data_IF_700344866502
#
_entry.id   IF_700344866502
#
_cell.length_a   1.000
_cell.length_b   1.000
_cell.length_c   1.000
_cell.angle_alpha   90.00
_cell.angle_beta   90.00
_cell.angle_gamma   90.00
#
_symmetry.space_group_name_H-M   'P 1'
#
loop_
_entity.id
_entity.type
_entity.pdbx_description
1 polymer ?
#
# COMPACT_ATOMS: atom_id res chain seq x y z
N UNK A 1 38.63 17.81 71.39
CA UNK A 1 38.46 16.29 71.96
C UNK A 1 37.09 16.07 72.34
N UNK A 2 36.19 16.39 71.36
CA UNK A 2 35.09 15.75 71.56
C UNK A 2 34.13 14.54 70.58
N UNK A 3 33.47 13.44 71.60
CA UNK A 3 33.62 12.33 71.16
C UNK A 3 31.70 12.45 70.42
N UNK A 4 31.46 12.26 68.98
CA UNK A 4 30.51 12.56 68.93
C UNK A 4 29.44 10.85 68.71
N UNK A 5 28.78 10.39 69.84
CA UNK A 5 28.34 8.84 70.03
C UNK A 5 27.21 9.04 68.46
N UNK A 6 27.50 8.15 67.73
CA UNK A 6 25.83 7.66 66.79
C UNK A 6 25.02 6.93 67.37
N UNK A 7 23.59 7.49 66.98
CA UNK A 7 22.49 6.08 67.19
C UNK A 7 22.66 5.09 66.07
N UNK A 8 21.88 3.67 66.03
CA UNK A 8 21.57 2.80 65.74
C UNK A 8 20.39 3.45 64.28
N UNK A 9 20.33 3.00 63.63
CA UNK A 9 19.82 2.83 62.46
C UNK A 9 19.00 1.52 62.56
N UNK A 10 17.30 1.97 63.25
CA UNK A 10 16.75 0.70 63.00
C UNK A 10 15.81 0.46 61.61
N UNK A 11 16.26 -0.76 60.74
CA UNK A 11 15.42 -0.84 59.41
C UNK A 11 13.96 -1.25 59.78
N UNK A 12 13.30 -0.41 58.83
CA UNK A 12 11.91 -1.18 58.27
C UNK A 12 11.56 -1.18 57.05
N UNK A 13 12.21 -2.58 56.23
CA UNK A 13 12.03 -2.29 54.96
C UNK A 13 9.96 -2.24 54.28
N UNK A 14 9.88 -1.11 53.90
CA UNK A 14 8.82 -1.67 52.87
C UNK A 14 9.09 -1.69 51.56
N UNK A 15 9.14 -3.07 51.03
CA UNK A 15 9.53 -2.68 49.39
C UNK A 15 7.74 -2.54 49.04
N UNK A 16 7.72 -1.34 48.75
CA UNK A 16 6.50 -1.05 47.81
C UNK A 16 6.57 -1.37 46.67
N UNK A 17 6.50 -2.30 45.96
CA UNK A 17 6.63 -2.75 44.40
C UNK A 17 5.40 -1.60 43.85
N UNK A 18 6.60 -0.91 43.09
CA UNK A 18 5.87 -0.21 41.82
C UNK A 18 5.61 -0.75 41.00
N UNK A 19 4.37 -1.65 41.02
CA UNK A 19 4.09 -1.91 39.77
C UNK A 19 4.00 -0.59 38.48
N UNK A 20 4.67 -1.03 37.14
CA UNK A 20 4.67 -0.26 36.57
C UNK A 20 3.60 -0.29 35.68
N UNK A 21 2.83 1.28 35.76
CA UNK A 21 2.23 1.14 35.05
C UNK A 21 1.68 1.23 33.41
N UNK A 22 3.16 1.12 33.10
CA UNK A 22 3.30 0.70 31.43
C UNK A 22 3.20 -0.51 30.93
N UNK A 23 2.56 -1.24 32.17
CA UNK A 23 2.84 -2.59 31.65
C UNK A 23 1.25 -3.70 31.41
N UNK A 24 0.24 -2.41 31.88
CA UNK A 24 -1.32 -2.38 31.67
C UNK A 24 -1.52 -1.94 30.37
N UNK A 25 -0.43 -0.87 29.73
CA UNK A 25 -0.92 -0.53 28.03
C UNK A 25 -0.93 -1.05 26.89
N UNK A 26 -0.05 -2.36 27.21
CA UNK A 26 0.38 -3.23 26.37
C UNK A 26 -0.60 -3.68 25.67
N UNK A 27 -1.30 -4.88 26.45
CA UNK A 27 -2.48 -5.14 26.29
C UNK A 27 -3.51 -4.60 25.81
N UNK A 28 -3.83 -3.72 25.48
CA UNK A 28 -5.02 -3.23 24.74
C UNK A 28 -5.39 -3.25 23.14
N UNK A 29 -3.81 -3.41 22.91
CA UNK A 29 -4.10 -3.44 20.98
C UNK A 29 -5.15 -4.20 20.34
N UNK A 30 -6.06 -3.51 20.03
CA UNK A 30 -6.94 -3.93 19.31
C UNK A 30 -6.20 -5.31 18.38
N UNK A 31 -7.14 -6.52 18.38
CA UNK A 31 -6.50 -7.33 16.89
C UNK A 31 -7.06 -6.88 15.74
N UNK A 32 -5.35 -7.19 15.14
CA UNK A 32 -5.22 -6.80 13.97
C UNK A 32 -6.17 -7.96 13.04
N UNK A 33 -6.96 -7.39 11.65
CA UNK A 33 -7.76 -7.94 10.73
C UNK A 33 -6.64 -9.39 10.25
N UNK A 34 -7.32 -10.34 9.88
CA UNK A 34 -6.35 -11.85 9.67
C UNK A 34 -6.14 -10.88 8.08
N UNK A 35 -4.74 -11.67 7.79
CA UNK A 35 -4.90 -11.22 6.53
C UNK A 35 -5.01 -11.98 5.54
N UNK A 36 -5.57 -11.66 4.19
CA UNK A 36 -6.31 -12.21 2.88
C UNK A 36 -5.91 -13.05 2.59
N UNK A 37 -6.36 -14.07 1.80
CA UNK A 37 -6.03 -14.80 0.75
C UNK A 37 -5.94 -14.28 -0.35
N UNK A 38 -4.56 -14.87 -0.78
CA UNK A 38 -4.23 -14.06 -2.10
C UNK A 38 -4.43 -15.21 -3.09
N UNK A 39 -4.79 -14.67 -4.82
CA UNK A 39 -4.94 -15.46 -5.48
C UNK A 39 -3.57 -16.00 -5.78
N UNK A 40 -3.76 -17.37 -6.46
CA UNK A 40 -2.28 -18.62 -6.69
C UNK A 40 -2.11 -17.51 -7.89
N UNK A 41 -0.58 -17.53 -8.08
CA UNK A 41 -0.14 -16.42 -8.86
C UNK A 41 0.51 -17.55 -10.09
N UNK A 42 0.91 -18.72 -9.42
CA UNK A 42 1.51 -20.48 -10.16
C UNK A 42 0.72 -20.61 -11.08
N UNK A 43 -0.68 -20.76 -10.45
CA UNK A 43 -2.00 -21.26 -11.29
C UNK A 43 -2.28 -20.28 -12.57
N UNK A 44 -2.21 -18.60 -11.84
CA UNK A 44 -2.42 -17.61 -12.90
C UNK A 44 -1.09 -17.54 -14.30
N UNK A 45 0.01 -18.00 -13.94
CA UNK A 45 0.54 -18.13 -14.68
C UNK A 45 0.63 -19.21 -16.06
N UNK A 46 0.24 -20.31 -15.14
CA UNK A 46 -0.10 -21.51 -16.32
C UNK A 46 -1.55 -21.84 -17.05
N UNK A 47 -2.32 -20.34 -17.18
CA UNK A 47 -3.09 -20.35 -17.73
C UNK A 47 -3.09 -18.88 -18.70
N UNK A 48 -2.22 -18.10 -18.51
CA UNK A 48 -1.46 -17.22 -19.43
C UNK A 48 -1.75 -16.08 -18.91
N UNK A 49 -0.99 -15.14 -19.89
CA UNK A 49 -0.23 -13.32 -19.06
C UNK A 49 -2.52 -12.70 -18.59
N UNK A 50 -2.94 -13.07 -19.28
CA UNK A 50 -4.49 -12.21 -19.04
C UNK A 50 -5.04 -12.60 -17.19
N UNK A 51 -5.09 -14.21 -16.90
CA UNK A 51 -4.89 -14.73 -15.69
C UNK A 51 -4.15 -13.64 -15.00
N UNK A 52 -2.99 -13.95 -15.33
CA UNK A 52 -1.70 -13.49 -14.38
C UNK A 52 -2.25 -11.66 -13.60
N UNK A 53 -2.76 -10.85 -14.95
CA UNK A 53 -2.86 -9.56 -14.83
C UNK A 53 -4.05 -9.36 -13.97
N UNK A 54 -5.10 -10.29 -14.19
CA UNK A 54 -6.60 -10.36 -13.23
C UNK A 54 -6.01 -10.99 -12.06
N UNK A 55 -5.50 -11.62 -11.61
CA UNK A 55 -5.20 -12.10 -10.33
C UNK A 55 -4.22 -11.03 -9.45
N UNK A 56 -3.36 -10.21 -10.36
CA UNK A 56 -2.72 -9.11 -9.75
C UNK A 56 -3.25 -8.08 -9.19
N UNK A 57 -4.50 -7.75 -10.04
CA UNK A 57 -4.92 -6.77 -9.69
C UNK A 57 -6.35 -7.41 -8.47
N UNK A 58 -6.66 -8.18 -8.02
CA UNK A 58 -7.03 -9.26 -6.82
C UNK A 58 -6.00 -8.90 -5.88
N UNK A 59 -5.14 -9.15 -6.28
CA UNK A 59 -4.18 -9.33 -4.94
C UNK A 59 -3.68 -7.87 -4.28
N UNK A 60 -3.48 -7.14 -5.65
CA UNK A 60 -3.59 -6.04 -4.98
C UNK A 60 -4.49 -4.99 -4.25
N UNK A 61 -5.43 -5.12 -4.73
CA UNK A 61 -6.95 -4.72 -4.40
C UNK A 61 -6.70 -5.09 -2.45
N UNK A 62 -6.91 -6.71 -2.61
CA UNK A 62 -6.60 -7.11 -1.05
C UNK A 62 -5.82 -6.88 -0.08
N UNK A 63 -4.68 -7.10 -0.70
CA UNK A 63 -3.89 -6.55 0.14
C UNK A 63 -3.15 -5.22 0.77
N UNK A 64 -3.82 -3.74 -0.41
CA UNK A 64 -4.07 -2.29 0.61
C UNK A 64 -5.15 -2.26 1.06
N UNK A 65 -6.75 -3.29 0.52
CA UNK A 65 -7.61 -2.96 1.81
C UNK A 65 -7.23 -3.62 3.00
N UNK A 66 -6.58 -4.38 3.13
CA UNK A 66 -5.99 -5.06 4.45
C UNK A 66 -4.92 -4.43 5.06
N UNK A 67 -3.73 -3.55 4.37
CA UNK A 67 -3.50 -2.50 5.08
C UNK A 67 -4.23 -1.28 5.47
N UNK A 68 -4.80 -0.68 4.64
CA UNK A 68 -5.62 0.43 5.36
C UNK A 68 -6.34 -0.32 6.31
N UNK A 69 -6.93 -1.39 6.92
CA UNK A 69 -7.73 -1.82 7.97
C UNK A 69 -7.21 -1.85 8.74
N UNK A 70 -5.57 -2.34 8.55
CA UNK A 70 -4.25 -2.22 9.50
C UNK A 70 -4.34 -0.91 10.21
N UNK A 71 -3.57 0.21 9.27
CA UNK A 71 -3.85 1.28 9.60
C UNK A 71 -4.42 2.13 10.19
N UNK A 72 -5.80 2.02 10.32
CA UNK A 72 -6.86 2.15 11.15
C UNK A 72 -6.84 1.81 12.24
N UNK A 73 -6.82 0.59 12.74
CA UNK A 73 -6.58 0.27 14.02
C UNK A 73 -5.19 0.63 14.86
N UNK A 74 -4.05 0.59 13.68
CA UNK A 74 -2.83 1.20 14.51
C UNK A 74 -1.98 2.65 14.67
N UNK A 75 -3.29 3.38 13.93
CA UNK A 75 -3.23 5.20 13.27
C UNK A 75 -4.46 5.30 13.61
N UNK A 76 -5.14 5.35 14.17
CA UNK A 76 -6.32 6.01 14.30
C UNK A 76 -6.67 7.34 14.01
N UNK A 77 -7.17 8.12 13.10
CA UNK A 77 -7.52 9.51 13.15
C UNK A 77 -6.36 9.96 12.34
N UNK A 78 -5.46 8.97 11.99
CA UNK A 78 -4.16 9.46 10.95
C UNK A 78 -4.86 9.73 9.09
N UNK A 79 -4.99 10.65 8.39
CA UNK A 79 -4.90 10.25 6.85
C UNK A 79 -3.97 9.14 6.35
N UNK A 80 -4.47 7.99 5.54
CA UNK A 80 -4.38 7.28 4.79
C UNK A 80 -4.23 7.70 2.70
N UNK A 81 -3.41 7.36 2.35
CA UNK A 81 -3.69 8.19 1.18
C UNK A 81 -4.67 7.17 0.20
N UNK A 82 -5.57 7.88 -0.84
CA UNK A 82 -6.79 6.94 -1.48
C UNK A 82 -6.37 6.07 -2.53
N UNK A 83 -5.43 5.26 -1.77
CA UNK A 83 -4.97 3.82 -3.22
C UNK A 83 -6.10 2.92 -3.27
N UNK A 84 -7.17 2.28 -2.19
CA UNK A 84 -7.97 1.58 -2.72
C UNK A 84 -9.16 2.43 -3.49
N UNK A 85 -10.25 3.09 -3.17
CA UNK A 85 -10.72 4.05 -3.76
C UNK A 85 -10.06 3.82 -5.77
N UNK A 86 -8.73 4.61 -5.68
CA UNK A 86 -8.01 4.67 -6.93
C UNK A 86 -8.42 2.96 -7.65
N UNK A 87 -7.92 2.14 -6.50
CA UNK A 87 -7.81 0.64 -7.58
C UNK A 87 -8.65 0.51 -8.19
N UNK A 88 -9.68 0.72 -7.17
CA UNK A 88 -11.54 0.52 -7.51
C UNK A 88 -11.54 1.27 -8.75
N UNK A 89 -11.41 2.80 -9.16
CA UNK A 89 -11.77 3.32 -10.07
C UNK A 89 -11.07 2.94 -11.24
N UNK A 90 -9.73 2.62 -11.15
CA UNK A 90 -8.55 2.26 -12.45
C UNK A 90 -8.97 1.05 -13.04
N UNK A 91 -9.12 -0.02 -11.85
CA UNK A 91 -9.89 -1.29 -12.59
C UNK A 91 -11.43 -1.18 -13.03
N UNK A 92 -12.12 -0.11 -12.52
CA UNK A 92 -13.41 -0.41 -13.62
C UNK A 92 -13.21 0.31 -14.87
N UNK A 93 -11.89 0.85 -15.63
CA UNK A 93 -11.94 0.93 -16.56
C UNK A 93 -10.96 -0.18 -17.44
N UNK A 94 -11.88 -0.61 -18.48
CA UNK A 94 -11.75 -1.94 -19.72
C UNK A 94 -10.21 -1.60 -20.29
N UNK A 95 -9.74 -0.35 -20.73
CA UNK A 95 -8.26 -0.38 -21.55
C UNK A 95 -7.29 -0.46 -19.95
N UNK A 96 -7.18 -0.23 -18.31
CA UNK A 96 -6.60 0.13 -17.87
C UNK A 96 -6.77 -1.28 -17.22
N UNK A 97 -7.47 -2.43 -17.11
CA UNK A 97 -7.91 -3.48 -16.21
C UNK A 97 -7.16 -4.18 -16.80
N UNK A 98 -6.87 -4.16 -18.30
CA UNK A 98 -6.20 -4.90 -19.14
C UNK A 98 -4.15 -5.08 -19.21
N UNK A 99 -3.88 -4.16 -18.76
CA UNK A 99 -2.58 -3.79 -18.05
C UNK A 99 -2.46 -4.40 -16.56
N UNK A 100 -1.04 -4.33 -17.04
CA UNK A 100 -0.34 -5.01 -15.17
C UNK A 100 -0.20 -4.02 -14.24
N UNK A 101 -0.83 -3.49 -13.03
CA UNK A 101 -0.70 -2.63 -12.41
C UNK A 101 0.44 -2.79 -11.30
N UNK A 102 1.15 -1.65 -11.16
CA UNK A 102 2.17 -1.81 -10.44
C UNK A 102 2.13 -0.38 -9.11
N UNK A 103 2.50 -0.97 -7.97
CA UNK A 103 2.63 0.03 -7.22
C UNK A 103 4.18 0.54 -6.32
N UNK A 104 4.50 1.84 -6.63
CA UNK A 104 5.47 1.83 -6.07
C UNK A 104 5.05 3.34 -4.53
N UNK A 105 5.12 2.66 -3.36
CA UNK A 105 4.79 3.68 -2.66
C UNK A 105 3.48 3.87 -2.49
N UNK A 106 2.43 4.53 -2.66
CA UNK A 106 1.69 4.79 -2.87
C UNK A 106 1.31 5.11 -4.92
N UNK A 107 2.28 5.49 -5.29
CA UNK A 107 1.65 5.75 -6.41
C UNK A 107 1.23 4.40 -7.51
N UNK A 108 0.34 4.17 -8.43
CA UNK A 108 0.14 3.16 -9.13
C UNK A 108 0.11 3.75 -10.75
N UNK A 109 1.25 2.38 -11.46
CA UNK A 109 1.27 2.80 -12.62
C UNK A 109 0.82 1.60 -13.48
N UNK A 110 0.98 1.50 -14.88
CA UNK A 110 0.27 0.60 -15.39
C UNK A 110 1.31 -0.10 -16.92
N UNK A 111 1.20 -1.34 -16.60
CA UNK A 111 2.41 -2.05 -17.15
C UNK A 111 1.67 -3.00 -18.75
N UNK A 112 2.53 -2.79 -20.23
CA UNK A 112 2.23 -3.81 -20.83
C UNK A 112 3.19 -5.40 -20.38
N UNK A 113 3.46 -5.75 -19.67
CA UNK A 113 4.69 -6.56 -19.26
C UNK A 113 4.38 -7.23 -18.02
N UNK A 114 4.21 -8.54 -17.47
CA UNK A 114 3.37 -9.36 -16.00
C UNK A 114 4.70 -9.15 -15.72
N UNK A 115 5.94 -9.18 -15.86
CA UNK A 115 7.75 -9.06 -15.23
C UNK A 115 8.46 -7.93 -15.91
N UNK A 116 9.44 -8.04 -14.93
CA UNK A 116 10.94 -7.29 -15.24
C UNK A 116 11.10 -7.26 -17.02
N UNK A 117 11.92 -6.40 -17.38
CA UNK A 117 11.80 -5.00 -17.13
C UNK A 117 10.19 -4.41 -17.40
N UNK A 118 9.79 -3.85 -16.37
CA UNK A 118 8.81 -3.13 -16.57
C UNK A 118 8.49 -2.06 -17.77
N UNK A 119 7.33 -2.74 -18.70
CA UNK A 119 7.08 -1.63 -19.76
C UNK A 119 5.96 -0.31 -19.31
N UNK A 120 6.02 -0.11 -19.07
CA UNK A 120 4.78 1.21 -18.11
C UNK A 120 4.22 2.05 -19.59
N UNK A 121 3.06 1.71 -19.54
CA UNK A 121 2.27 2.62 -21.24
C UNK A 121 1.97 3.50 -20.35
N UNK A 122 1.64 4.38 -19.08
CA UNK A 122 1.05 5.93 -19.34
C UNK A 122 1.85 6.09 -18.14
N UNK A 123 1.29 7.43 -17.41
CA UNK A 123 1.80 7.92 -16.50
C UNK A 123 1.24 7.09 -15.38
N UNK A 124 1.55 8.21 -14.15
CA UNK A 124 1.45 7.53 -12.56
C UNK A 124 0.56 8.30 -11.86
N UNK A 125 -0.45 7.70 -11.08
CA UNK A 125 -1.26 8.82 -9.80
C UNK A 125 -0.51 8.26 -8.56
N UNK A 126 -0.41 9.30 -8.04
CA UNK A 126 -0.14 9.49 -6.11
C UNK A 126 -1.24 9.67 -6.10
N UNK A 127 -1.76 9.22 -4.77
CA UNK A 127 -2.95 9.66 -4.20
C UNK A 127 -2.04 10.39 -2.68
N UNK A 128 -2.89 11.53 -2.38
CA UNK A 128 -2.22 12.14 -1.45
C UNK A 128 -2.83 11.96 0.03
N UNK A 129 -1.92 12.34 1.01
CA UNK A 129 -2.40 12.26 2.41
C UNK A 129 -3.36 13.57 2.46
N UNK A 130 -3.90 14.38 1.61
CA UNK A 130 -4.80 15.62 1.72
C UNK A 130 -6.17 14.97 1.30
N UNK A 131 -5.69 13.90 0.69
CA UNK A 131 -7.17 12.89 -0.07
C UNK A 131 -7.71 13.68 -1.93
N UNK A 132 -6.39 14.04 -1.88
CA UNK A 132 -6.16 14.38 -3.43
C UNK A 132 -5.38 13.23 -4.44
N UNK A 133 -5.45 13.07 -5.81
CA UNK A 133 -4.64 12.45 -6.52
C UNK A 133 -3.75 13.40 -7.22
N UNK A 134 -2.48 13.28 -7.99
CA UNK A 134 -1.31 13.72 -8.54
C UNK A 134 -1.43 12.97 -9.97
N UNK A 135 -1.53 13.21 -10.43
CA UNK A 135 -1.25 12.85 -11.95
C UNK A 135 0.37 13.06 -12.62
N UNK A 136 1.14 12.43 -12.86
CA UNK A 136 2.36 12.55 -13.52
C UNK A 136 2.69 11.71 -15.04
N UNK A 137 2.65 12.41 -15.72
CA UNK A 137 3.54 11.99 -17.32
C UNK A 137 4.88 11.15 -17.07
N UNK A 138 5.21 10.17 -17.79
CA UNK A 138 6.25 9.95 -17.70
C UNK A 138 7.71 10.29 -18.62
N UNK A 139 6.87 10.51 -19.86
CA UNK A 139 7.87 10.47 -20.68
C UNK A 139 7.33 11.83 -21.82
N UNK A 140 7.86 13.26 -21.51
CA UNK A 140 8.67 13.69 -20.81
C UNK A 140 7.82 13.66 -19.57
N UNK A 141 8.89 13.75 -18.76
CA UNK A 141 8.38 13.99 -17.56
C UNK A 141 7.60 15.19 -16.93
N UNK A 142 6.18 15.03 -16.55
CA UNK A 142 5.89 16.14 -15.75
C UNK A 142 4.32 15.89 -15.28
N UNK A 143 4.25 17.19 -14.12
CA UNK A 143 3.09 16.85 -13.54
C UNK A 143 1.84 17.64 -14.37
N UNK A 144 0.65 16.73 -14.66
CA UNK A 144 -0.43 16.90 -16.08
C UNK A 144 -1.42 17.59 -14.81
N UNK A 145 -1.83 16.98 -13.14
CA UNK A 145 -2.72 17.82 -12.64
C UNK A 145 -2.81 17.00 -11.24
N UNK A 146 -3.56 17.95 -10.29
CA UNK A 146 -3.80 17.71 -8.93
C UNK A 146 -5.21 17.56 -8.47
N UNK A 147 -5.89 16.21 -9.16
CA UNK A 147 -7.73 16.47 -8.99
C UNK A 147 -8.31 15.74 -7.73
N UNK A 148 -9.26 15.85 -7.45
CA UNK A 148 -10.48 15.34 -6.25
C UNK A 148 -10.35 13.96 -6.11
N UNK A 149 -10.79 13.58 -6.89
CA UNK A 149 -11.44 12.13 -7.07
C UNK A 149 -10.57 11.34 -7.76
N UNK A 150 -10.75 9.80 -7.65
CA UNK A 150 -9.88 9.05 -8.23
C UNK A 150 -10.63 8.49 -9.57
N UNK A 151 -11.47 9.11 -9.31
CA UNK A 151 -12.57 8.95 -11.38
C UNK A 151 -11.59 9.94 -12.53
N UNK A 152 -11.34 11.12 -11.72
CA UNK A 152 -10.83 12.36 -12.56
C UNK A 152 -9.33 11.83 -12.44
N UNK A 153 -8.55 11.32 -11.77
CA UNK A 153 -7.08 11.00 -12.06
C UNK A 153 -6.92 10.15 -13.07
N UNK A 154 -8.03 8.54 -13.04
CA UNK A 154 -7.57 7.41 -14.21
C UNK A 154 -8.27 8.15 -15.12
N UNK A 155 -9.08 9.27 -15.46
CA UNK A 155 -9.77 10.22 -16.65
C UNK A 155 -8.34 10.96 -17.36
N UNK A 156 -7.44 11.26 -16.74
CA UNK A 156 -6.53 12.23 -17.03
C UNK A 156 -5.26 10.48 -17.31
N UNK A 157 -5.40 9.77 -16.81
CA UNK A 157 -3.90 9.16 -17.06
C UNK A 157 -4.73 7.68 -18.29
N UNK A 158 -6.18 8.20 -18.57
CA UNK A 158 -6.35 7.39 -19.96
C UNK A 158 -6.15 7.85 -21.21
N UNK A 159 -5.82 9.05 -20.98
CA UNK A 159 -5.79 10.54 -22.11
C UNK A 159 -4.16 10.22 -22.72
N UNK A 160 -3.54 9.68 -21.47
CA UNK A 160 -2.07 9.49 -21.44
C UNK A 160 -1.66 8.11 -22.14
N UNK A 161 -2.21 7.16 -22.18
CA UNK A 161 -2.69 5.91 -23.00
C UNK A 161 -2.19 6.16 -24.30
N UNK A 162 -1.62 5.32 -24.80
CA UNK A 162 -1.25 5.09 -26.44
C UNK A 162 -2.58 5.02 -27.49
N UNK A 163 -3.17 5.96 -28.72
CA UNK A 163 -4.02 5.14 -29.06
C UNK A 163 -3.38 4.57 -30.25
N UNK A 164 -3.56 3.69 -29.87
CA UNK A 164 -3.13 2.79 -30.59
C UNK A 164 -3.23 1.12 -30.95
N UNK A 165 -3.49 0.16 -31.61
CA UNK A 165 -3.84 -1.47 -31.55
C UNK A 165 -3.34 -1.43 -29.75
N UNK A 166 -4.31 -2.13 -29.09
CA UNK A 166 -4.76 -2.24 -28.08
C UNK A 166 -3.10 -2.69 -27.30
N UNK A 167 -2.21 -2.33 -25.96
CA UNK A 167 -1.24 -2.80 -25.85
C UNK A 167 -1.16 -4.25 -25.53
N UNK A 168 -0.34 -4.50 -26.20
CA UNK A 168 -0.70 -6.15 -26.02
C UNK A 168 -0.02 -6.73 -24.95
N UNK A 169 -0.30 -7.27 -24.05
CA UNK A 169 0.45 -7.64 -23.02
C UNK A 169 1.28 -9.01 -23.00
N UNK A 170 2.20 -9.07 -22.92
CA UNK A 170 3.36 -9.93 -23.57
C UNK A 170 4.04 -10.65 -22.32
N UNK A 171 4.10 -11.49 -21.92
CA UNK A 171 4.46 -12.33 -21.11
C UNK A 171 6.58 -12.05 -20.83
N UNK A 172 6.68 -12.03 -19.69
CA UNK A 172 7.82 -11.39 -19.56
C UNK A 172 9.08 -12.78 -19.97
N UNK A 173 10.35 -12.23 -20.69
CA UNK A 173 11.24 -13.08 -20.97
C UNK A 173 11.30 -14.36 -19.93
N UNK A 174 11.46 -14.38 -18.71
CA UNK A 174 11.65 -15.00 -17.77
C UNK A 174 10.70 -16.04 -17.25
N UNK A 175 9.40 -15.79 -18.13
CA UNK A 175 8.31 -17.16 -17.84
C UNK A 175 8.63 -18.16 -18.58
N UNK A 176 9.29 -18.85 -19.27
CA UNK A 176 9.66 -19.47 -20.19
C UNK A 176 11.25 -20.59 -19.35
N UNK A 177 11.16 -20.91 -18.24
CA UNK A 177 12.14 -21.59 -17.40
C UNK A 177 11.25 -22.59 -16.48
#
# INVERSE_FOLDING_TARGET
MIFVIRPPVSGNGRDTMTVDANDETRDQQLPLPPRPVLPDMAAARSRGPADVVEAHWQSLRLSWQWRHAVHKIRSPGRPYPGIVPLLDAAAAQPRLRRLYPLTSHFALLFSSSTGYPWSVQAGSIEPLYNGRFKVRRRSPYAVIGEVETAEEAVALVLELLPTGPEAVITASADDHV
#
